data_IF_876413028168
#
_entry.id   IF_876413028168
#
_cell.length_a   1.000
_cell.length_b   1.000
_cell.length_c   1.000
_cell.angle_alpha   90.00
_cell.angle_beta   90.00
_cell.angle_gamma   90.00
#
_symmetry.space_group_name_H-M   'P 1'
#
loop_
_entity.id
_entity.type
_entity.pdbx_description
1 polymer ?
#
# COMPACT_ATOMS: atom_id res chain seq x y z
N UNK A 1 7.47 -23.58 -3.91
CA UNK A 1 7.13 -23.01 -4.57
C UNK A 1 7.10 -21.86 -3.86
N UNK A 2 8.43 -20.96 -4.67
CA UNK A 2 8.45 -19.80 -4.36
C UNK A 2 7.61 -19.15 -5.33
N UNK A 3 6.68 -18.29 -4.90
CA UNK A 3 5.62 -17.40 -5.79
C UNK A 3 6.89 -16.11 -6.09
N UNK A 4 7.08 -15.90 -7.39
CA UNK A 4 8.01 -15.09 -7.91
C UNK A 4 7.31 -14.29 -7.47
N UNK A 5 8.08 -13.32 -6.41
CA UNK A 5 7.94 -12.22 -5.88
C UNK A 5 7.65 -10.87 -7.02
N UNK A 6 6.57 -10.25 -7.41
CA UNK A 6 6.72 -9.46 -8.48
C UNK A 6 8.31 -8.18 -8.82
N UNK A 7 8.47 -7.35 -9.27
CA UNK A 7 9.72 -6.82 -9.37
C UNK A 7 8.88 -5.48 -9.17
N UNK A 8 10.07 -5.07 -7.54
CA UNK A 8 9.55 -3.78 -7.56
C UNK A 8 10.27 -2.65 -7.60
N UNK A 9 11.35 -3.27 -8.50
CA UNK A 9 13.12 -2.10 -8.38
C UNK A 9 12.58 -0.76 -9.28
N UNK A 10 11.42 -0.71 -9.79
CA UNK A 10 10.97 0.17 -10.65
C UNK A 10 9.93 1.23 -9.93
N UNK A 11 9.42 0.74 -9.00
CA UNK A 11 8.11 0.72 -8.57
C UNK A 11 8.02 2.66 -8.04
N UNK A 12 7.00 3.30 -8.85
CA UNK A 12 6.69 4.77 -8.49
C UNK A 12 6.20 4.64 -6.81
N UNK A 13 7.04 4.89 -5.89
CA UNK A 13 5.95 5.08 -4.27
C UNK A 13 5.15 6.50 -4.17
N UNK A 14 4.03 6.58 -3.82
CA UNK A 14 3.27 7.77 -3.52
C UNK A 14 2.98 7.45 -1.66
N UNK A 15 3.16 8.63 -1.11
CA UNK A 15 3.03 9.11 0.11
C UNK A 15 1.27 9.60 0.11
N UNK A 16 0.57 9.13 0.89
CA UNK A 16 -0.67 10.37 1.39
C UNK A 16 -0.85 11.96 1.40
N UNK A 17 -1.43 12.35 0.51
CA UNK A 17 -1.70 13.65 0.92
C UNK A 17 -1.98 14.17 2.35
N UNK A 18 -2.58 13.30 3.04
CA UNK A 18 -2.58 13.60 4.30
C UNK A 18 -1.77 13.82 5.23
N UNK A 19 -0.51 13.85 5.29
CA UNK A 19 0.61 13.31 5.97
C UNK A 19 1.28 14.70 6.25
N UNK A 20 0.48 15.85 6.82
CA UNK A 20 0.97 16.90 7.29
C UNK A 20 1.67 16.92 8.37
N UNK A 21 2.87 17.71 8.56
CA UNK A 21 3.59 18.50 9.33
C UNK A 21 4.18 17.71 10.21
N UNK A 22 6.03 18.30 9.58
CA UNK A 22 7.22 18.14 10.66
C UNK A 22 7.62 17.33 11.67
N UNK A 23 6.67 15.95 12.46
CA UNK A 23 7.36 15.41 13.26
C UNK A 23 6.63 13.61 12.50
N UNK A 24 5.67 13.38 11.51
CA UNK A 24 5.19 12.49 11.18
C UNK A 24 5.54 11.86 9.58
N UNK A 25 6.65 11.21 10.79
CA UNK A 25 7.35 9.73 9.75
C UNK A 25 6.18 8.83 8.91
N UNK A 26 5.89 9.48 7.81
CA UNK A 26 4.81 8.64 7.18
C UNK A 26 4.49 7.19 7.28
N UNK A 27 3.53 6.43 7.92
CA UNK A 27 3.62 5.25 7.59
C UNK A 27 3.81 4.25 6.88
N UNK A 28 3.21 4.37 5.53
CA UNK A 28 2.65 3.36 4.51
C UNK A 28 2.93 4.59 3.06
N UNK A 29 3.50 4.03 2.25
CA UNK A 29 3.81 3.84 0.73
C UNK A 29 2.63 2.95 -0.33
N UNK A 30 2.41 3.41 -1.05
CA UNK A 30 1.60 2.51 -2.10
C UNK A 30 1.68 2.92 -3.72
N UNK A 31 2.26 1.69 -4.45
CA UNK A 31 2.91 1.81 -5.45
C UNK A 31 1.76 1.48 -7.39
N UNK A 32 1.44 2.59 -8.16
CA UNK A 32 0.97 2.40 -9.13
C UNK A 32 1.19 1.69 -10.29
N UNK A 33 0.75 1.17 -11.20
CA UNK A 33 1.62 1.06 -12.30
C UNK A 33 1.73 -0.91 -12.69
N UNK A 34 1.43 -1.34 -11.25
CA UNK A 34 1.11 -2.98 -10.81
C UNK A 34 0.07 -3.62 -11.39
N UNK A 35 0.13 -3.91 -12.95
CA UNK A 35 -1.32 -5.20 -12.99
C UNK A 35 -1.87 -6.11 -12.23
N UNK A 36 -2.89 -5.75 -11.88
CA UNK A 36 -3.38 -6.74 -11.00
C UNK A 36 -3.15 -6.80 -9.66
N UNK A 37 -2.00 -6.44 -9.25
CA UNK A 37 -1.86 -5.83 -7.95
C UNK A 37 -1.60 -4.69 -7.38
N UNK A 38 -1.81 -4.33 -5.72
CA UNK A 38 -1.46 -3.19 -5.25
C UNK A 38 0.04 -3.36 -4.14
N UNK A 39 1.24 -3.10 -4.49
CA UNK A 39 2.24 -3.03 -3.85
C UNK A 39 2.05 -2.05 -2.35
N UNK A 40 2.39 -2.27 -1.40
CA UNK A 40 2.17 -1.37 -0.32
C UNK A 40 3.31 -1.39 0.96
N UNK A 41 4.45 -0.44 1.45
CA UNK A 41 5.44 -0.44 2.21
C UNK A 41 5.39 0.19 3.17
N UNK A 42 5.99 -0.08 4.59
CA UNK A 42 6.56 0.38 5.11
C UNK A 42 7.30 2.07 4.97
N UNK A 43 6.95 3.69 4.93
CA UNK A 43 7.78 4.52 4.73
C UNK A 43 9.41 4.84 5.95
N UNK A 44 9.27 4.01 6.41
CA UNK A 44 9.88 3.79 7.54
C UNK A 44 11.13 2.60 7.62
N UNK A 45 11.07 2.10 6.70
CA UNK A 45 11.91 0.97 6.16
C UNK A 45 11.64 0.64 4.71
N UNK A 46 11.92 1.60 3.75
CA UNK A 46 11.56 1.04 2.73
C UNK A 46 12.60 0.56 1.53
N UNK A 47 13.65 -0.31 2.70
CA UNK A 47 14.25 -1.14 2.21
C UNK A 47 13.98 -2.89 2.30
N UNK A 48 12.54 -2.50 3.36
CA UNK A 48 12.19 -3.89 3.80
C UNK A 48 11.21 -4.39 2.58
N UNK A 49 10.40 -5.34 3.64
CA UNK A 49 9.53 -6.24 2.39
C UNK A 49 8.50 -5.43 2.24
N UNK A 50 7.64 -4.96 1.08
CA UNK A 50 6.63 -4.56 0.50
C UNK A 50 5.58 -5.81 0.71
N UNK A 51 4.30 -5.76 1.49
CA UNK A 51 3.00 -6.06 1.13
C UNK A 51 2.39 -6.64 -0.38
N UNK A 52 1.96 -7.22 -1.23
CA UNK A 52 1.22 -7.53 -2.06
C UNK A 52 0.00 -7.70 -1.94
N UNK A 53 -1.06 -6.55 -2.40
CA UNK A 53 -2.65 -7.04 -2.48
C UNK A 53 -2.92 -7.29 -3.96
N UNK A 54 -3.65 -8.35 -3.83
CA UNK A 54 -4.49 -8.29 -5.11
C UNK A 54 -5.61 -6.88 -5.15
N UNK A 55 -5.50 -6.35 -6.71
CA UNK A 55 -5.76 -5.29 -7.10
C UNK A 55 -7.73 -5.28 -6.61
N UNK A 56 -8.39 -6.74 -6.70
CA UNK A 56 -10.04 -6.49 -6.46
C UNK A 56 -9.87 -6.97 -4.81
N UNK A 57 -9.11 -7.20 -3.96
CA UNK A 57 -9.14 -7.10 -3.11
C UNK A 57 -8.74 -5.78 -2.31
N UNK A 58 -7.75 -5.11 -2.52
CA UNK A 58 -8.08 -3.33 -2.23
C UNK A 58 -8.65 -2.89 -3.00
N UNK A 59 -9.76 -2.77 -3.80
CA UNK A 59 -11.20 -2.33 -4.18
C UNK A 59 -11.62 -2.41 -3.06
N UNK A 60 -12.26 -3.81 -3.05
CA UNK A 60 -13.35 -4.18 -1.46
C UNK A 60 -12.66 -3.57 -0.38
N UNK A 61 -11.37 -3.51 0.09
CA UNK A 61 -11.06 -3.07 1.39
C UNK A 61 -11.38 -1.56 1.03
N UNK A 62 -11.33 -0.79 0.31
CA UNK A 62 -11.20 0.56 -0.02
C UNK A 62 -12.85 0.78 0.24
N UNK A 63 -13.56 0.16 -0.37
CA UNK A 63 -15.11 0.49 -0.77
C UNK A 63 -15.63 0.75 0.53
N UNK A 64 -15.18 -0.56 1.48
CA UNK A 64 -15.43 -0.31 2.81
C UNK A 64 -15.45 0.30 3.61
N UNK A 65 -13.70 0.85 4.02
CA UNK A 65 -13.41 2.12 4.66
C UNK A 65 -14.56 3.40 4.28
N UNK A 66 -14.97 3.55 3.10
CA UNK A 66 -15.61 4.38 2.76
C UNK A 66 -17.24 4.63 3.10
N UNK A 67 -17.21 3.31 2.92
CA UNK A 67 -18.56 2.89 3.49
C UNK A 67 -18.72 3.08 5.23
N UNK A 68 -17.75 3.17 5.84
CA UNK A 68 -17.46 3.52 7.00
C UNK A 68 -18.04 1.94 8.25
N UNK A 69 -17.73 0.60 7.08
CA UNK A 69 -18.38 -0.53 7.39
C UNK A 69 -17.11 -1.81 7.77
N UNK A 70 -16.62 -1.01 7.89
CA UNK A 70 -14.98 -1.90 8.79
C UNK A 70 -15.58 -2.18 10.33
N UNK A 71 -15.61 -3.02 10.84
CA UNK A 71 -15.62 -3.88 11.82
C UNK A 71 -14.88 -2.79 12.88
N UNK A 72 -15.21 -1.86 13.88
CA UNK A 72 -14.36 -1.65 14.89
C UNK A 72 -13.99 -2.49 16.17
N UNK A 73 -12.41 -2.45 15.79
CA UNK A 73 -11.64 -4.38 16.37
C UNK A 73 -12.39 -3.67 18.25
#
# INVERSE_FOLDING_TARGET
MHSPRPDLSAAEWRKSSYSGNAQADSCVEVADGFPGIVPVRDSKDPHGPALIFPAPSWSAFINEVKADRLPTA
#
